data_IF_904298175663
#
_entry.id   IF_904298175663
#
_cell.length_a   1.000
_cell.length_b   1.000
_cell.length_c   1.000
_cell.angle_alpha   90.00
_cell.angle_beta   90.00
_cell.angle_gamma   90.00
#
_symmetry.space_group_name_H-M   'P 1'
#
loop_
_entity.id
_entity.type
_entity.pdbx_description
1 polymer ?
#
# COMPACT_ATOMS: atom_id res chain seq x y z
N UNK A 1 -8.56 3.69 -13.48
CA UNK A 1 -8.71 3.50 -12.31
C UNK A 1 -9.65 2.48 -12.05
N UNK A 2 -9.75 1.29 -11.07
CA UNK A 2 -10.85 0.75 -10.96
C UNK A 2 -11.63 1.21 -10.02
N UNK A 3 -13.20 0.99 -9.90
CA UNK A 3 -14.29 1.21 -9.09
C UNK A 3 -13.65 1.49 -7.61
N UNK A 4 -13.09 -0.02 -7.31
CA UNK A 4 -12.72 -0.12 -5.90
C UNK A 4 -12.02 0.91 -5.50
N UNK A 5 -10.83 1.24 -6.32
CA UNK A 5 -10.21 2.27 -5.93
C UNK A 5 -10.58 3.57 -5.75
N UNK A 6 -11.68 3.71 -6.11
CA UNK A 6 -12.02 5.13 -6.40
C UNK A 6 -13.24 5.64 -5.39
N UNK A 7 -13.45 4.11 -4.50
CA UNK A 7 -14.67 4.21 -3.70
C UNK A 7 -13.63 4.38 -2.40
N UNK A 8 -12.82 3.63 -2.69
CA UNK A 8 -11.56 3.62 -1.30
C UNK A 8 -11.02 5.34 -0.94
N UNK A 9 -10.76 6.00 -2.04
CA UNK A 9 -9.67 7.12 -2.24
C UNK A 9 -10.93 8.29 -1.74
N UNK A 10 -12.41 8.08 -2.34
CA UNK A 10 -13.49 8.67 -1.80
C UNK A 10 -13.91 8.85 -0.25
N UNK A 11 -13.24 7.30 0.35
CA UNK A 11 -13.86 6.95 2.18
C UNK A 11 -12.49 7.68 2.78
N UNK A 12 -11.29 7.75 2.09
CA UNK A 12 -10.25 8.32 2.84
C UNK A 12 -9.92 9.96 2.39
N UNK A 13 -11.01 10.48 1.64
CA UNK A 13 -10.57 11.74 1.10
C UNK A 13 -10.58 13.09 1.80
N UNK A 14 -10.13 13.66 2.07
CA UNK A 14 -8.53 14.14 1.28
C UNK A 14 -7.37 13.09 1.93
N UNK A 15 -6.83 12.57 0.89
CA UNK A 15 -5.62 11.98 0.87
C UNK A 15 -4.82 13.09 2.08
N UNK A 16 -4.37 12.10 3.28
CA UNK A 16 -3.13 13.14 3.74
C UNK A 16 -2.29 14.17 3.23
N UNK A 17 -1.87 15.17 3.36
CA UNK A 17 -1.10 16.11 3.22
C UNK A 17 0.93 15.85 3.71
N UNK A 18 1.01 16.24 3.52
CA UNK A 18 2.62 15.61 3.75
C UNK A 18 2.65 16.16 5.54
N UNK A 19 2.22 17.08 6.00
CA UNK A 19 2.02 17.72 6.84
C UNK A 19 1.22 17.01 8.08
N UNK A 20 -0.14 16.25 7.52
CA UNK A 20 -0.89 15.21 8.39
C UNK A 20 0.29 14.37 8.51
N UNK A 21 1.03 13.66 7.47
CA UNK A 21 1.80 12.48 7.57
C UNK A 21 3.09 12.47 8.39
N UNK A 22 3.44 13.68 8.44
CA UNK A 22 4.88 13.73 9.22
C UNK A 22 3.90 14.03 10.76
N UNK A 23 3.02 14.84 10.82
CA UNK A 23 2.63 14.63 12.49
C UNK A 23 2.04 13.25 13.00
N UNK A 24 1.79 12.57 11.52
CA UNK A 24 1.54 11.49 12.42
C UNK A 24 2.31 10.09 12.81
N UNK A 25 3.48 10.50 12.33
CA UNK A 25 4.93 9.89 12.54
C UNK A 25 5.66 10.47 14.01
N UNK A 26 5.20 11.71 14.27
CA UNK A 26 5.96 12.04 15.53
C UNK A 26 4.98 11.74 16.05
N UNK A 27 3.74 11.54 16.35
CA UNK A 27 2.80 10.39 17.71
C UNK A 27 2.90 9.45 17.73
N UNK A 28 3.46 8.81 16.51
CA UNK A 28 3.78 6.61 16.42
C UNK A 28 5.21 7.13 15.91
N UNK A 29 6.37 6.74 16.76
CA UNK A 29 7.32 6.42 17.08
C UNK A 29 7.58 5.10 16.59
N UNK A 30 8.59 4.58 15.17
CA UNK A 30 8.85 3.43 14.83
C UNK A 30 7.39 2.47 14.07
N UNK A 31 6.99 3.24 13.37
CA UNK A 31 5.45 3.09 12.68
C UNK A 31 6.16 1.81 11.50
N UNK A 32 6.01 0.45 11.77
CA UNK A 32 6.06 -0.41 11.35
C UNK A 32 5.32 -1.54 10.94
N UNK A 33 5.30 -2.27 10.03
CA UNK A 33 4.27 -2.97 9.61
C UNK A 33 4.48 -4.45 8.83
N UNK A 34 4.07 -5.08 8.88
CA UNK A 34 4.41 -6.57 8.05
C UNK A 34 3.97 -6.72 6.63
N UNK A 35 4.54 -7.24 6.11
CA UNK A 35 4.09 -7.01 4.25
C UNK A 35 4.05 -8.35 3.97
N UNK A 36 3.83 -8.57 2.97
CA UNK A 36 3.64 -9.96 2.01
C UNK A 36 3.14 -9.79 0.19
N UNK A 37 3.96 -10.42 -0.12
CA UNK A 37 3.64 -9.94 -1.64
C UNK A 37 3.64 -11.50 -2.06
N UNK A 38 2.64 -11.53 -2.79
CA UNK A 38 1.61 -12.66 -3.27
C UNK A 38 0.99 -12.78 -4.82
N UNK A 39 1.25 -13.97 -5.41
CA UNK A 39 0.36 -13.58 -6.69
C UNK A 39 -0.96 -13.34 -6.76
N UNK A 40 -2.06 -12.64 -7.74
CA UNK A 40 -3.30 -12.04 -7.56
C UNK A 40 -3.66 -13.63 -7.37
N UNK A 41 -5.01 -13.63 -6.39
CA UNK A 41 -5.52 -14.78 -6.18
C UNK A 41 -4.95 -16.27 -5.62
N UNK A 42 -3.52 -16.13 -5.18
CA UNK A 42 -3.08 -17.07 -4.52
C UNK A 42 -2.87 -16.37 -2.72
N UNK A 43 -3.58 -15.33 -2.26
CA UNK A 43 -3.41 -15.33 -0.93
C UNK A 43 -3.48 -16.49 -0.18
N UNK A 44 -3.51 -16.81 0.83
CA UNK A 44 -3.31 -17.46 1.77
C UNK A 44 -3.63 -17.36 3.56
N UNK A 45 -3.23 -17.92 4.86
CA UNK A 45 -2.61 -17.34 5.82
C UNK A 45 -0.85 -17.63 6.00
N UNK A 46 -1.28 -19.01 5.32
CA UNK A 46 0.25 -19.38 5.54
C UNK A 46 0.82 -18.94 4.67
N UNK A 47 0.64 -17.71 3.72
CA UNK A 47 1.69 -16.65 3.01
C UNK A 47 2.72 -15.85 3.65
N UNK A 48 1.93 -16.22 4.63
CA UNK A 48 2.97 -14.84 6.03
C UNK A 48 4.10 -15.51 6.32
N UNK A 49 4.10 -17.21 6.14
CA UNK A 49 5.20 -17.54 6.91
C UNK A 49 6.48 -17.98 5.18
N UNK A 50 5.71 -17.41 4.53
CA UNK A 50 6.70 -17.44 3.16
C UNK A 50 8.27 -16.69 3.03
N UNK A 51 8.85 -16.75 2.22
CA UNK A 51 10.10 -15.93 2.06
C UNK A 51 9.81 -14.65 1.20
N UNK A 52 8.43 -14.27 0.79
CA UNK A 52 8.28 -12.82 0.36
C UNK A 52 7.27 -12.21 1.84
N UNK A 53 6.73 -12.76 2.62
CA UNK A 53 6.82 -11.99 4.00
C UNK A 53 7.88 -11.12 4.62
N UNK A 54 7.48 -10.11 5.05
CA UNK A 54 8.61 -9.48 5.74
C UNK A 54 8.12 -8.38 6.74
N UNK A 55 8.74 -9.34 7.87
CA UNK A 55 7.87 -8.86 9.10
C UNK A 55 8.90 -7.30 9.42
N UNK A 56 7.53 -6.91 10.15
CA UNK A 56 8.37 -5.48 10.92
C UNK A 56 9.43 -4.76 10.01
N UNK A 57 8.36 -4.17 8.55
CA UNK A 57 8.69 -3.16 7.89
C UNK A 57 8.65 -1.82 7.93
N UNK A 58 9.55 -0.96 7.08
CA UNK A 58 9.24 0.42 7.18
C UNK A 58 9.17 0.54 5.98
N UNK A 59 7.68 1.55 5.15
CA UNK A 59 6.90 1.17 4.27
C UNK A 59 8.11 1.98 3.19
N UNK A 60 8.34 3.26 3.42
CA UNK A 60 9.41 3.96 2.85
C UNK A 60 10.90 3.15 2.31
N UNK A 61 11.02 2.18 3.07
CA UNK A 61 12.39 1.95 2.84
C UNK A 61 11.90 0.59 2.04
N UNK A 62 10.57 0.55 1.95
CA UNK A 62 10.73 -1.34 0.27
C UNK A 62 9.91 -0.52 -0.78
N UNK A 63 10.14 0.69 -1.23
CA UNK A 63 10.22 0.92 -2.57
C UNK A 63 10.38 0.42 -3.66
N UNK A 64 11.82 0.11 -3.63
CA UNK A 64 12.19 -0.55 -4.60
C UNK A 64 11.91 -1.86 -4.92
N UNK A 65 11.93 -2.22 -3.97
CA UNK A 65 11.40 -4.35 -3.58
C UNK A 65 9.92 -4.20 -4.47
N UNK A 66 8.80 -3.25 -3.57
CA UNK A 66 7.94 -2.98 -4.03
C UNK A 66 7.49 -3.27 -5.45
N UNK A 67 8.21 -1.74 -5.86
CA UNK A 67 8.32 -2.38 -7.72
C UNK A 67 8.68 -3.27 -8.40
N UNK A 68 10.01 -3.75 -7.90
CA UNK A 68 10.22 -5.11 -8.60
C UNK A 68 8.96 -6.46 -8.46
N UNK A 69 8.24 -6.41 -7.04
CA UNK A 69 7.35 -6.97 -7.24
C UNK A 69 6.13 -6.94 -7.79
N UNK A 70 5.56 -6.09 -7.70
CA UNK A 70 4.57 -5.30 -8.58
C UNK A 70 4.66 -5.50 -10.11
N UNK A 71 6.06 -5.16 -10.27
CA UNK A 71 6.51 -5.05 -11.84
C UNK A 71 6.41 -6.69 -12.42
N UNK A 72 6.99 -7.50 -11.44
CA UNK A 72 6.71 -9.25 -11.95
C UNK A 72 5.47 -9.78 -11.46
N UNK A 73 4.35 -9.25 -11.55
CA UNK A 73 3.06 -9.30 -11.07
C UNK A 73 2.51 -9.48 -10.25
N UNK A 74 3.25 -9.57 -8.52
CA UNK A 74 2.72 -9.62 -7.24
C UNK A 74 1.72 -8.49 -6.62
N UNK A 75 0.85 -9.32 -5.74
CA UNK A 75 0.45 -7.97 -5.19
C UNK A 75 1.10 -7.79 -3.89
N UNK A 76 1.27 -6.27 -3.01
CA UNK A 76 1.75 -6.58 -2.20
C UNK A 76 0.42 -6.20 -1.04
N UNK A 77 0.22 -6.70 0.05
CA UNK A 77 -0.33 -6.67 1.58
C UNK A 77 0.57 -6.68 2.25
N UNK A 78 -0.64 -5.81 2.93
CA UNK A 78 0.07 -4.78 3.97
C UNK A 78 -0.93 -5.02 5.03
N UNK A 79 -0.24 -5.73 6.50
CA UNK A 79 -0.82 -5.14 7.78
C UNK A 79 -0.37 -4.58 8.84
N UNK A 80 -0.25 -4.63 10.33
CA UNK A 80 0.10 -3.58 11.49
C UNK A 80 0.93 -4.98 11.78
N UNK A 81 1.96 -4.34 12.60
CA UNK A 81 3.26 -5.44 12.46
C UNK A 81 2.77 -6.47 14.06
N UNK A 82 2.96 -7.92 13.95
CA UNK A 82 1.96 -9.22 14.55
C UNK A 82 0.59 -9.20 14.62
N UNK A 83 0.04 -8.89 13.77
CA UNK A 83 -1.23 -8.46 13.22
C UNK A 83 -2.18 -8.64 11.91
N UNK A 84 -3.25 -10.17 11.89
CA UNK A 84 -3.38 -10.14 10.97
C UNK A 84 -4.74 -9.05 10.42
N UNK A 85 -4.34 -7.72 10.15
CA UNK A 85 -5.41 -6.74 10.10
C UNK A 85 -4.57 -5.49 10.13
N UNK A 86 -5.20 -4.62 9.24
CA UNK A 86 -4.86 -3.25 9.19
C UNK A 86 -5.28 -2.55 10.04
N UNK A 87 -5.54 -1.46 11.13
CA UNK A 87 -6.18 -0.35 11.82
C UNK A 87 -6.78 0.33 10.38
N UNK A 88 -7.91 1.32 10.52
CA UNK A 88 -8.56 2.17 9.36
C UNK A 88 -7.41 3.43 9.37
N UNK A 89 -7.05 3.80 10.64
CA UNK A 89 -6.13 5.21 10.75
C UNK A 89 -4.55 4.88 10.01
N UNK A 90 -3.83 3.64 9.94
CA UNK A 90 -3.17 3.59 9.21
C UNK A 90 -3.19 3.48 7.74
N UNK A 91 -4.84 2.90 7.13
CA UNK A 91 -4.91 3.03 5.37
C UNK A 91 -4.54 4.22 5.15
N UNK A 92 -4.93 5.38 5.97
CA UNK A 92 -4.70 6.71 5.07
C UNK A 92 -3.26 7.30 5.49
N UNK A 93 -2.73 6.60 6.03
CA UNK A 93 -1.40 6.96 6.50
C UNK A 93 -0.61 5.91 5.34
N UNK A 94 -0.87 4.94 5.08
CA UNK A 94 0.15 4.17 4.06
C UNK A 94 0.03 4.08 2.74
N UNK A 95 -1.26 4.99 2.53
CA UNK A 95 -2.19 5.62 1.15
C UNK A 95 -1.44 6.81 0.86
N UNK A 96 -0.80 7.62 1.62
CA UNK A 96 -0.18 9.26 1.36
C UNK A 96 1.16 8.85 1.45
N UNK A 97 1.55 7.49 2.18
CA UNK A 97 3.15 7.37 2.21
C UNK A 97 3.68 6.52 0.89
N UNK A 98 2.83 5.53 0.35
CA UNK A 98 3.03 5.15 -0.73
C UNK A 98 2.69 5.64 -2.04
N UNK A 99 1.58 6.33 -2.46
CA UNK A 99 1.99 7.60 -3.37
C UNK A 99 2.65 8.46 -3.48
N UNK A 100 3.23 9.10 -2.41
CA UNK A 100 4.65 10.21 -2.18
C UNK A 100 5.75 8.61 -2.40
N UNK A 101 6.16 7.70 -2.02
CA UNK A 101 7.30 6.90 -2.26
C UNK A 101 7.24 6.56 -4.03
N UNK A 102 6.36 6.03 -4.19
CA UNK A 102 6.36 5.57 -5.39
C UNK A 102 5.75 6.64 -7.14
N UNK A 103 5.83 7.64 -6.50
CA UNK A 103 5.44 8.85 -7.79
C UNK A 103 6.56 8.43 -8.82
N UNK A 104 7.82 8.49 -8.21
CA UNK A 104 9.04 8.28 -9.50
C UNK A 104 8.78 7.41 -10.59
N UNK A 105 8.17 6.19 -10.28
CA UNK A 105 8.62 5.28 -10.82
C UNK A 105 7.15 5.10 -11.65
N UNK A 106 6.69 5.82 -12.48
CA UNK A 106 5.78 5.22 -13.28
C UNK A 106 4.75 4.22 -12.86
N UNK A 107 4.54 3.66 -12.16
CA UNK A 107 3.42 2.91 -11.94
C UNK A 107 2.03 3.38 -11.54
N UNK A 108 0.85 2.85 -11.97
CA UNK A 108 -0.34 3.33 -11.14
C UNK A 108 -0.49 2.50 -10.17
N UNK A 109 -0.72 2.95 -9.19
CA UNK A 109 -1.27 2.31 -7.95
C UNK A 109 -2.84 2.43 -7.77
N UNK A 110 -3.35 0.80 -7.34
CA UNK A 110 -4.10 0.57 -6.61
C UNK A 110 -4.56 0.52 -5.56
N UNK A 111 -5.29 0.69 -5.16
CA UNK A 111 -5.56 0.32 -3.54
C UNK A 111 -7.27 -0.80 -3.80
N UNK A 112 -6.83 -1.74 -2.24
CA UNK A 112 -8.57 -2.45 -1.88
C UNK A 112 -8.09 -2.58 -0.88
N UNK A 113 -8.87 -2.70 0.25
CA UNK A 113 -9.24 -3.35 1.17
C UNK A 113 -10.22 -4.74 0.93
N UNK A 114 -9.16 -6.17 1.48
CA UNK A 114 -9.39 -6.93 1.48
C UNK A 114 -9.18 -8.04 2.59
N UNK A 115 -10.12 -8.61 3.48
CA UNK A 115 -9.56 -9.72 4.74
C UNK A 115 -9.15 -8.52 5.73
N UNK A 116 -9.39 -7.01 5.68
CA UNK A 116 -8.96 -6.44 6.15
C UNK A 116 -7.58 -5.77 6.61
N UNK A 117 -6.66 -6.34 5.43
CA UNK A 117 -5.40 -5.67 5.03
C UNK A 117 -5.48 -4.47 3.87
N UNK A 118 -4.98 -4.03 4.13
CA UNK A 118 -4.23 -3.27 2.57
C UNK A 118 -3.58 -3.61 1.31
N UNK A 119 -4.28 -3.81 0.23
CA UNK A 119 -3.65 -4.48 -0.99
C UNK A 119 -3.82 -3.79 -1.78
N UNK A 120 -2.29 -3.80 -2.62
CA UNK A 120 -2.15 -3.07 -4.02
C UNK A 120 -1.86 -3.93 -5.10
N UNK A 121 -3.01 -4.15 -5.37
CA UNK A 121 -2.93 -5.44 -6.99
C UNK A 121 -2.18 -4.89 -7.59
N UNK A 122 -1.47 -5.78 -8.50
CA UNK A 122 -0.92 -5.00 -9.53
C UNK A 122 -1.77 -4.50 -10.87
N UNK A 123 -1.32 -3.75 -11.37
CA UNK A 123 -1.63 -3.27 -12.69
C UNK A 123 -1.38 -3.50 -13.84
N UNK A 124 -1.98 -4.32 -14.51
CA UNK A 124 -1.44 -4.84 -15.96
C UNK A 124 -1.35 -3.80 -17.15
N UNK A 125 -0.76 -3.37 -18.13
CA UNK A 125 0.01 -2.39 -18.16
C UNK A 125 -1.10 -1.94 -19.20
N UNK A 126 -1.88 -2.72 -19.91
CA UNK A 126 -3.32 -2.11 -20.28
C UNK A 126 -4.02 -1.23 -20.17
N UNK A 127 -4.00 -1.28 -18.77
CA UNK A 127 -5.10 0.04 -18.15
C UNK A 127 -4.51 1.45 -17.33
N UNK A 128 -3.48 1.90 -18.60
CA UNK A 128 -3.14 3.32 -17.66
C UNK A 128 -3.87 4.26 -17.70
N UNK A 129 -4.63 4.73 -16.67
CA UNK A 129 -5.09 5.78 -16.52
C UNK A 129 -4.35 6.73 -15.65
N UNK A 130 -3.78 7.63 -15.67
CA UNK A 130 -2.88 8.07 -14.72
C UNK A 130 -3.43 8.90 -13.85
N UNK A 131 -2.87 9.01 -12.26
CA UNK A 131 -3.70 9.43 -11.59
C UNK A 131 -2.58 10.81 -11.39
N UNK A 132 -2.97 11.84 -11.31
CA UNK A 132 -1.95 13.16 -11.10
C UNK A 132 -2.67 14.19 -10.00
N UNK A 133 -2.10 13.92 -8.92
CA UNK A 133 -2.88 14.41 -7.95
C UNK A 133 -2.28 16.12 -7.74
N UNK A 134 -3.03 17.19 -8.56
CA UNK A 134 -2.54 18.36 -8.78
C UNK A 134 -2.64 18.62 -7.41
N UNK A 135 -1.55 19.11 -6.68
CA UNK A 135 -1.72 20.05 -5.30
C UNK A 135 -1.71 21.10 -5.33
N UNK A 136 -2.80 22.10 -5.40
CA UNK A 136 -2.90 22.96 -4.55
C UNK A 136 -3.06 23.86 -3.51
#
# INVERSE_FOLDING_TARGET
MNQITKKLIEKFSPIWTNKQVWEFEQLNENLRFDVLYVEPKHYSIESWNSKLAYPDSDIRDLTVRTFDYLSDGNELWIANKGQNKLDEPYVSYLMAVLVDTMIDEEICLNFRIENNFLVIPTTHPKTLQYIRIDAK
#
